data_IF_596950065566
#
_entry.id   IF_596950065566
#
_cell.length_a   1.000
_cell.length_b   1.000
_cell.length_c   1.000
_cell.angle_alpha   90.00
_cell.angle_beta   90.00
_cell.angle_gamma   90.00
#
_symmetry.space_group_name_H-M   'P 1'
#
loop_
_entity.id
_entity.type
_entity.pdbx_description
1 polymer ?
#
# COMPACT_ATOMS: atom_id res chain seq x y z
N UNK A 1 -2.91 -8.29 18.50
CA UNK A 1 -2.56 -6.88 17.84
C UNK A 1 -2.90 -6.69 16.98
N UNK A 2 -4.14 -5.67 16.61
CA UNK A 2 -4.33 -5.45 15.27
C UNK A 2 -3.95 -3.91 14.46
N UNK A 3 -3.91 -4.07 13.63
CA UNK A 3 -3.55 -2.36 12.56
C UNK A 3 -5.09 -1.83 12.53
N UNK A 4 -4.87 -0.53 13.02
CA UNK A 4 -5.74 0.43 12.75
C UNK A 4 -5.93 1.05 11.52
N UNK A 5 -5.10 0.90 10.87
CA UNK A 5 -5.23 1.54 9.12
C UNK A 5 -5.89 0.61 8.28
N UNK A 6 -5.61 -1.37 8.31
CA UNK A 6 -6.03 -1.98 7.40
C UNK A 6 -6.85 -2.59 8.21
N UNK A 7 -7.01 -2.65 9.52
CA UNK A 7 -7.70 -3.64 10.07
C UNK A 7 -7.42 -4.97 10.51
N UNK A 8 -6.59 -5.49 9.70
CA UNK A 8 -5.65 -7.25 10.06
C UNK A 8 -5.19 -7.37 11.74
N UNK A 9 -5.49 -8.63 11.90
CA UNK A 9 -5.06 -8.94 12.69
C UNK A 9 -3.59 -9.40 12.89
N UNK A 10 -2.78 -9.26 13.47
CA UNK A 10 -1.35 -9.63 13.68
C UNK A 10 -1.03 -10.66 14.76
N UNK A 11 -0.53 -11.66 14.63
CA UNK A 11 -0.44 -13.19 15.40
C UNK A 11 0.95 -13.76 14.95
N UNK A 12 1.35 -14.59 15.95
CA UNK A 12 2.28 -15.60 15.56
C UNK A 12 2.48 -16.37 14.32
N UNK A 13 1.92 -16.29 13.25
CA UNK A 13 1.51 -17.14 11.99
C UNK A 13 1.84 -15.86 11.03
N UNK A 14 1.73 -15.09 10.97
CA UNK A 14 1.69 -14.41 9.93
C UNK A 14 2.30 -12.37 10.34
N UNK A 15 2.93 -12.58 11.48
CA UNK A 15 4.07 -11.23 11.82
C UNK A 15 4.70 -11.40 10.81
N UNK A 16 5.41 -12.24 10.24
CA UNK A 16 6.42 -12.28 9.01
C UNK A 16 5.69 -11.78 7.03
N UNK A 17 4.42 -12.00 7.57
CA UNK A 17 3.80 -11.81 5.94
C UNK A 17 4.70 -10.54 4.80
N UNK A 18 4.81 -10.63 4.23
CA UNK A 18 5.12 -9.51 3.12
C UNK A 18 6.75 -9.54 3.92
N UNK A 19 7.44 -10.39 4.84
CA UNK A 19 8.61 -9.71 5.11
C UNK A 19 9.33 -9.00 4.28
N UNK A 20 9.52 -8.98 2.86
CA UNK A 20 10.69 -8.95 1.64
C UNK A 20 10.46 -7.61 0.94
N UNK A 21 9.56 -7.20 1.34
CA UNK A 21 8.80 -5.60 2.09
C UNK A 21 9.36 -4.62 2.58
N UNK A 22 10.09 -5.07 3.66
CA UNK A 22 10.66 -4.03 4.57
C UNK A 22 12.03 -3.88 4.86
N UNK A 23 12.38 -2.96 5.14
CA UNK A 23 14.17 -2.71 5.42
C UNK A 23 14.35 -3.33 6.54
N UNK A 24 13.72 -3.10 7.78
CA UNK A 24 14.01 -3.61 9.15
C UNK A 24 12.58 -5.04 9.22
N UNK A 25 12.79 -5.97 9.77
CA UNK A 25 12.05 -7.08 9.57
C UNK A 25 11.50 -7.03 11.04
N UNK A 26 10.05 -7.39 10.62
CA UNK A 26 9.70 -7.92 12.29
C UNK A 26 9.90 -9.48 13.09
N UNK A 27 10.12 -9.29 13.97
CA UNK A 27 9.76 -10.76 15.21
C UNK A 27 9.00 -10.83 15.64
N UNK A 28 9.14 -12.08 15.89
CA UNK A 28 7.89 -12.60 17.01
C UNK A 28 7.75 -11.55 18.35
N UNK A 29 8.76 -11.33 19.14
CA UNK A 29 8.89 -10.42 20.10
C UNK A 29 8.91 -9.10 20.20
N UNK A 30 8.74 -7.98 18.36
CA UNK A 30 8.74 -6.86 18.56
C UNK A 30 8.45 -7.17 16.44
N UNK A 31 7.26 -6.59 17.06
CA UNK A 31 6.30 -6.32 15.61
C UNK A 31 6.38 -4.66 15.44
N UNK A 32 6.99 -4.08 14.49
CA UNK A 32 7.62 -2.76 13.62
C UNK A 32 6.65 -2.12 13.16
N UNK A 33 5.99 -3.56 12.49
CA UNK A 33 5.30 -2.80 10.53
C UNK A 33 4.23 -3.95 10.75
N UNK A 34 3.05 -3.45 10.78
CA UNK A 34 1.70 -4.19 10.07
C UNK A 34 2.09 -5.26 8.92
N UNK A 35 2.76 -6.35 8.60
CA UNK A 35 3.03 -7.44 7.42
C UNK A 35 1.74 -7.05 6.32
N UNK A 36 1.08 -6.21 6.48
CA UNK A 36 -0.14 -6.48 5.24
C UNK A 36 0.06 -5.04 4.56
N UNK A 37 -0.25 -4.32 5.33
CA UNK A 37 -0.05 -2.97 4.69
C UNK A 37 0.99 -1.90 4.99
N UNK A 38 2.15 -2.54 5.44
CA UNK A 38 3.33 -1.72 5.82
C UNK A 38 3.41 -0.57 6.87
N UNK A 39 2.44 0.14 7.39
CA UNK A 39 2.31 1.13 8.37
C UNK A 39 3.03 0.94 9.61
N UNK A 40 3.66 1.51 10.37
CA UNK A 40 4.48 1.81 11.40
C UNK A 40 4.00 0.97 13.01
N UNK A 41 4.48 1.00 13.71
CA UNK A 41 4.01 0.36 15.14
C UNK A 41 3.36 1.05 15.52
N UNK A 42 3.23 2.71 15.79
CA UNK A 42 2.34 3.46 16.01
C UNK A 42 0.74 3.33 15.52
N UNK A 43 0.59 2.74 14.37
CA UNK A 43 -0.81 2.36 14.09
C UNK A 43 -1.29 1.19 14.81
N UNK A 44 -0.76 -0.08 15.02
CA UNK A 44 -0.71 -1.41 15.64
C UNK A 44 -0.95 -1.27 17.34
N UNK A 45 -2.22 -1.72 17.64
CA UNK A 45 -2.99 -1.72 18.86
C UNK A 45 -3.89 -2.76 19.79
N UNK A 46 -3.05 -3.56 20.53
CA UNK A 46 -4.03 -4.71 21.43
C UNK A 46 -5.26 -4.13 21.65
N UNK A 47 -5.81 -2.85 21.57
CA UNK A 47 -7.32 -2.33 22.03
C UNK A 47 -8.51 -3.00 20.51
N UNK A 48 -8.04 -3.25 19.75
CA UNK A 48 -9.27 -3.77 18.65
C UNK A 48 -9.50 -2.70 18.03
N UNK A 49 -8.76 -1.66 17.92
CA UNK A 49 -9.30 -0.34 17.40
C UNK A 49 -9.09 -0.31 15.93
N UNK A 50 -9.84 0.44 15.08
CA UNK A 50 -9.35 0.85 13.29
C UNK A 50 -9.83 2.12 13.55
N UNK A 51 -9.30 3.47 12.75
CA UNK A 51 -9.88 4.28 12.52
C UNK A 51 -10.67 4.22 11.21
N UNK A 52 -11.87 4.66 11.56
CA UNK A 52 -13.29 4.80 10.84
C UNK A 52 -13.47 6.02 10.46
N UNK A 53 -14.33 5.99 9.26
CA UNK A 53 -14.46 7.48 8.97
C UNK A 53 -16.20 7.33 8.63
N UNK A 54 -16.82 8.60 7.95
CA UNK A 54 -18.25 8.62 8.25
C UNK A 54 -18.25 8.64 6.67
N UNK A 55 -18.38 7.20 5.26
CA UNK A 55 -18.34 7.87 4.20
C UNK A 55 -19.57 8.82 3.46
N UNK A 56 -20.61 8.41 4.39
CA UNK A 56 -21.92 9.21 4.23
C UNK A 56 -22.04 10.96 4.20
N UNK A 57 -20.68 11.52 4.94
CA UNK A 57 -20.54 12.60 5.06
C UNK A 57 -19.68 13.20 3.86
N UNK A 58 -18.65 12.41 2.90
CA UNK A 58 -18.35 12.76 2.35
C UNK A 58 -19.08 13.20 1.00
N UNK A 59 -18.16 14.52 0.06
CA UNK A 59 -18.43 15.08 -1.01
C UNK A 59 -18.45 14.23 -2.11
N UNK A 60 -18.18 14.82 -3.20
CA UNK A 60 -17.86 13.84 -4.25
C UNK A 60 -16.36 13.94 -5.00
N UNK A 61 -16.13 15.27 -4.64
CA UNK A 61 -14.56 15.55 -4.69
C UNK A 61 -13.91 14.12 -3.34
N UNK A 62 -14.34 14.31 -2.27
CA UNK A 62 -13.66 13.05 -1.49
C UNK A 62 -13.73 11.52 -2.05
N UNK A 63 -14.93 11.43 -2.40
CA UNK A 63 -15.21 10.31 -3.02
C UNK A 63 -14.49 9.60 -4.42
N UNK A 64 -13.87 11.23 -5.24
CA UNK A 64 -13.33 10.91 -6.50
C UNK A 64 -11.99 10.67 -6.28
N UNK A 65 -11.47 11.03 -4.90
CA UNK A 65 -10.02 11.30 -4.70
C UNK A 65 -10.24 9.68 -3.72
N UNK A 66 -10.72 9.46 -3.37
CA UNK A 66 -10.90 7.69 -2.65
C UNK A 66 -10.68 6.31 -4.03
N UNK A 67 -11.69 6.80 -4.63
CA UNK A 67 -11.70 6.14 -6.01
C UNK A 67 -10.47 5.87 -6.91
N UNK A 68 -10.09 7.01 -6.95
CA UNK A 68 -8.75 7.49 -7.93
C UNK A 68 -7.22 6.61 -6.80
N UNK A 69 -7.62 6.86 -6.19
CA UNK A 69 -6.65 6.14 -4.92
C UNK A 69 -6.28 4.20 -4.71
N UNK A 70 -7.73 4.19 -5.21
CA UNK A 70 -7.72 2.58 -5.37
C UNK A 70 -7.22 2.03 -6.81
N UNK A 71 -7.69 3.08 -7.81
CA UNK A 71 -7.05 2.44 -9.16
C UNK A 71 -5.54 2.83 -9.10
N UNK A 72 -4.88 3.87 -8.37
CA UNK A 72 -3.76 4.15 -8.32
C UNK A 72 -3.07 2.43 -7.47
N UNK A 73 -3.58 1.65 -6.52
CA UNK A 73 -3.16 1.30 -5.96
C UNK A 73 -3.54 -0.11 -6.93
N UNK A 74 -4.54 -0.69 -7.33
CA UNK A 74 -4.81 -1.75 -8.32
C UNK A 74 -3.46 -1.54 -9.67
N UNK A 75 -3.12 -0.54 -9.75
CA UNK A 75 -2.46 -0.36 -10.63
C UNK A 75 -0.86 -0.67 -10.26
N UNK A 76 -0.66 -0.49 -9.42
CA UNK A 76 0.81 -0.20 -8.74
C UNK A 76 0.90 -2.01 -8.10
N UNK A 77 -0.34 -2.45 -8.12
CA UNK A 77 -0.45 -3.94 -7.44
C UNK A 77 -0.12 -4.97 -8.66
N UNK A 78 -0.90 -4.47 -9.61
CA UNK A 78 -0.65 -5.12 -10.95
C UNK A 78 0.65 -5.40 -11.70
N UNK A 79 1.37 -4.03 -11.71
CA UNK A 79 2.56 -3.62 -12.06
C UNK A 79 3.61 -4.90 -11.20
N UNK A 80 3.73 -4.66 -9.93
CA UNK A 80 4.53 -5.08 -8.99
C UNK A 80 4.11 -6.76 -9.49
N UNK A 81 3.04 -7.66 -9.42
CA UNK A 81 2.92 -9.10 -9.86
C UNK A 81 3.61 -9.43 -10.81
N UNK A 82 3.40 -8.18 -12.15
CA UNK A 82 3.89 -8.65 -13.59
C UNK A 82 5.39 -8.80 -13.57
N UNK A 83 5.96 -7.88 -12.68
CA UNK A 83 7.47 -7.54 -12.50
C UNK A 83 8.22 -8.40 -11.57
N UNK A 84 7.16 -9.23 -10.34
CA UNK A 84 8.17 -10.66 -10.08
C UNK A 84 7.93 -11.73 -10.93
N UNK A 85 6.98 -11.81 -11.86
CA UNK A 85 7.30 -12.66 -13.27
C UNK A 85 8.39 -12.56 -13.70
N UNK A 86 8.77 -11.10 -14.37
CA UNK A 86 9.88 -10.85 -15.56
C UNK A 86 10.95 -10.96 -14.47
N UNK A 87 10.89 -10.77 -13.16
CA UNK A 87 12.69 -10.06 -12.62
C UNK A 87 13.41 -11.42 -13.09
N UNK A 88 14.50 -10.97 -12.52
CA UNK A 88 15.94 -12.46 -12.95
C UNK A 88 16.16 -12.72 -12.13
N UNK A 89 16.80 -11.59 -11.28
CA UNK A 89 16.89 -11.74 -9.65
C UNK A 89 15.64 -12.25 -8.56
N UNK A 90 16.14 -13.46 -8.06
CA UNK A 90 15.10 -14.07 -7.16
C UNK A 90 15.17 -13.18 -6.09
N UNK A 91 15.30 -12.07 -5.25
CA UNK A 91 15.61 -11.48 -4.37
C UNK A 91 14.25 -10.09 -4.82
N UNK A 92 15.30 -9.81 -5.87
CA UNK A 92 13.82 -8.82 -7.13
C UNK A 92 12.52 -9.39 -6.97
N UNK A 93 12.19 -10.21 -7.61
CA UNK A 93 11.14 -10.99 -7.80
C UNK A 93 10.56 -11.35 -6.19
N UNK A 94 10.94 -11.62 -5.48
CA UNK A 94 10.17 -11.83 -3.92
C UNK A 94 9.81 -10.16 -3.15
N UNK A 95 10.81 -9.03 -3.49
CA UNK A 95 10.39 -7.75 -3.14
C UNK A 95 9.15 -7.48 -3.98
N UNK A 96 8.88 -7.74 -5.18
CA UNK A 96 8.01 -7.22 -6.07
C UNK A 96 6.88 -8.21 -5.66
N UNK A 97 6.85 -9.48 -5.39
CA UNK A 97 5.78 -10.32 -4.87
C UNK A 97 4.95 -9.73 -3.47
N UNK A 98 6.48 -9.12 -2.44
CA UNK A 98 5.39 -8.80 -1.50
C UNK A 98 4.49 -7.42 -1.60
N UNK A 99 5.31 -6.51 -2.03
CA UNK A 99 4.63 -5.16 -2.84
C UNK A 99 3.30 -5.37 -3.34
N UNK A 100 3.47 -6.04 -4.22
CA UNK A 100 2.31 -6.39 -4.73
C UNK A 100 0.87 -6.82 -4.05
N UNK A 101 1.35 -7.23 -3.13
CA UNK A 101 0.10 -7.64 -2.26
C UNK A 101 0.05 -6.33 -1.47
N UNK A 102 1.16 -6.13 -0.67
CA UNK A 102 0.69 -4.65 0.28
C UNK A 102 0.02 -3.68 -0.85
N UNK A 103 0.05 -3.71 -1.85
CA UNK A 103 -0.53 -2.67 -2.96
C UNK A 103 -2.17 -3.24 -3.24
N UNK A 104 -2.29 -4.09 -2.89
CA UNK A 104 -3.54 -5.01 -2.85
C UNK A 104 -4.36 -4.41 -1.88
N UNK A 105 -3.78 -4.79 -0.97
CA UNK A 105 -3.98 -4.26 0.64
C UNK A 105 -4.54 -2.75 0.44
N UNK A 106 -3.65 -1.95 0.08
CA UNK A 106 -3.98 -0.58 -0.03
C UNK A 106 -5.05 -0.24 -0.78
N UNK A 107 -5.26 -0.81 -1.58
CA UNK A 107 -6.67 -0.28 -2.61
C UNK A 107 -7.72 -0.85 -2.02
N UNK A 108 -7.80 -2.17 -1.16
CA UNK A 108 -8.80 -2.35 -0.18
C UNK A 108 -9.30 -1.57 0.97
N UNK A 109 -8.09 -1.04 1.61
CA UNK A 109 -8.14 -0.11 2.31
C UNK A 109 -9.14 1.40 1.81
N UNK A 110 -8.64 1.88 0.84
CA UNK A 110 -9.43 2.83 -0.11
C UNK A 110 -10.93 2.53 -0.49
N UNK A 111 -11.41 1.09 -1.03
CA UNK A 111 -12.72 0.91 -1.00
C UNK A 111 -13.27 0.72 0.18
N UNK A 112 -12.89 0.26 0.98
CA UNK A 112 -13.65 0.45 2.48
C UNK A 112 -13.91 1.23 2.89
N UNK A 113 -12.84 2.52 3.13
CA UNK A 113 -12.99 4.04 3.07
C UNK A 113 -14.27 4.74 2.69
N UNK A 114 -14.12 4.68 0.94
CA UNK A 114 -15.36 5.06 0.00
C UNK A 114 -16.46 4.06 0.13
N UNK A 115 -16.41 3.18 0.48
CA UNK A 115 -18.17 2.38 0.87
C UNK A 115 -17.95 1.56 -0.56
N UNK A 116 -17.22 1.33 -1.52
CA UNK A 116 -17.25 1.45 -2.95
C UNK A 116 -17.04 -0.37 -3.02
N UNK A 117 -18.67 -0.68 -3.17
CA UNK A 117 -18.85 -2.33 -3.58
C UNK A 117 -18.13 -2.93 -4.46
N UNK A 118 -17.61 -2.17 -5.84
CA UNK A 118 -17.31 -3.15 -6.92
C UNK A 118 -15.81 -2.17 -7.43
N UNK A 119 -14.47 -3.17 -7.31
CA UNK A 119 -13.39 -2.91 -7.94
C UNK A 119 -13.60 -1.99 -9.24
N UNK A 120 -13.02 -1.22 -9.21
CA UNK A 120 -13.05 -0.46 -11.10
C UNK A 120 -12.17 -1.62 -11.83
N UNK A 121 -13.09 -1.12 -12.89
CA UNK A 121 -12.51 -2.15 -14.29
C UNK A 121 -11.07 -1.70 -14.42
N UNK A 122 -10.25 -2.31 -14.70
CA UNK A 122 -8.79 -1.51 -15.40
C UNK A 122 -8.33 -2.38 -16.55
N UNK A 123 -7.83 -1.37 -17.27
CA UNK A 123 -7.65 -1.32 -17.84
C UNK A 123 -6.16 -2.19 -18.16
N UNK A 124 -5.73 -3.58 -19.04
CA UNK A 124 -4.57 -3.91 -18.90
C UNK A 124 -3.33 -2.94 -19.57
N UNK A 125 -2.34 -2.98 -18.07
CA UNK A 125 -1.38 -2.03 -19.70
C UNK A 125 0.08 -3.23 -19.61
N UNK A 126 0.35 -2.89 -20.59
CA UNK A 126 1.50 -4.15 -20.84
C UNK A 126 2.83 -3.27 -20.72
N UNK A 127 3.92 -4.07 -19.77
CA UNK A 127 5.33 -3.54 -19.19
C UNK A 127 6.41 -4.39 -20.50
N UNK A 128 6.00 -4.43 -21.40
CA UNK A 128 7.01 -5.59 -22.48
C UNK A 128 8.31 -4.58 -22.60
N UNK A 129 8.34 -3.31 -22.63
CA UNK A 129 9.31 -2.13 -22.96
C UNK A 129 9.95 -2.59 -21.48
N UNK A 130 10.06 -3.10 -20.58
CA UNK A 130 11.32 -3.31 -19.33
C UNK A 130 11.48 -4.55 -19.63
N UNK A 131 12.83 -4.72 -20.00
CA UNK A 131 13.32 -6.48 -20.09
C UNK A 131 14.40 -6.26 -19.11
N UNK A 132 14.73 -5.91 -17.93
CA UNK A 132 15.83 -5.83 -17.37
C UNK A 132 15.25 -5.71 -15.65
N UNK A 133 15.83 -6.09 -14.39
CA UNK A 133 15.26 -5.86 -13.32
C UNK A 133 15.68 -4.36 -13.20
N UNK A 134 17.06 -4.00 -13.52
CA UNK A 134 17.24 -2.33 -13.09
C UNK A 134 16.27 -1.69 -14.05
N UNK A 135 15.57 -1.71 -15.28
CA UNK A 135 14.30 -0.92 -15.84
C UNK A 135 13.14 -0.98 -15.12
N UNK A 136 12.73 -2.80 -14.39
CA UNK A 136 11.93 -2.30 -13.65
C UNK A 136 11.58 -1.60 -12.09
N UNK A 137 12.87 -1.95 -11.66
CA UNK A 137 13.12 -0.89 -10.46
C UNK A 137 13.35 0.25 -10.51
N UNK A 138 13.73 1.03 -11.59
CA UNK A 138 13.53 2.49 -12.15
C UNK A 138 12.20 2.70 -12.56
N UNK A 139 10.71 1.98 -12.82
CA UNK A 139 9.67 2.27 -12.96
C UNK A 139 9.16 1.66 -11.95
N UNK A 140 9.79 0.73 -10.97
CA UNK A 140 8.95 0.48 -9.46
C UNK A 140 8.91 2.01 -8.75
N UNK A 141 10.11 2.61 -8.56
CA UNK A 141 10.55 3.93 -8.03
C UNK A 141 9.45 5.37 -8.60
N UNK A 142 9.60 5.41 -9.68
CA UNK A 142 8.20 6.21 -9.90
C UNK A 142 7.04 5.99 -9.86
N UNK A 143 7.05 4.81 -9.73
CA UNK A 143 5.19 4.56 -9.17
C UNK A 143 5.14 4.38 -7.82
N UNK A 144 6.07 4.44 -6.88
CA UNK A 144 6.10 5.31 -5.56
C UNK A 144 5.96 6.43 -5.28
N UNK A 145 7.31 7.34 -6.28
CA UNK A 145 7.02 8.80 -6.09
C UNK A 145 6.01 9.48 -6.36
N UNK A 146 5.13 8.62 -7.27
CA UNK A 146 3.70 9.38 -7.70
C UNK A 146 2.95 8.99 -6.49
N UNK A 147 2.54 7.67 -6.34
CA UNK A 147 2.14 7.66 -4.38
C UNK A 147 2.13 8.27 -3.63
N UNK A 148 3.36 9.17 -3.17
CA UNK A 148 3.69 9.42 -2.51
C UNK A 148 2.65 11.09 -2.90
N UNK A 149 3.27 11.48 -3.53
CA UNK A 149 2.76 12.44 -4.49
C UNK A 149 1.44 12.67 -4.72
N UNK A 150 0.90 11.35 -4.74
CA UNK A 150 -0.94 11.44 -4.72
C UNK A 150 -0.94 11.82 -2.68
N UNK A 151 -1.19 10.63 -2.51
CA UNK A 151 -1.51 10.96 -0.94
C UNK A 151 -0.79 12.53 -0.33
N UNK A 152 0.37 12.76 -0.34
CA UNK A 152 1.18 14.24 -0.17
C UNK A 152 0.09 15.65 -0.46
N UNK A 153 -0.24 15.47 -1.59
CA UNK A 153 -1.61 16.52 -2.13
C UNK A 153 -2.79 16.38 -1.70
N UNK A 154 -3.50 15.45 -1.90
CA UNK A 154 -4.66 15.13 -1.54
C UNK A 154 -5.03 14.55 -0.21
N UNK A 155 -3.86 14.64 1.10
CA UNK A 155 -4.65 14.31 2.63
C UNK A 155 -4.96 15.61 3.14
N UNK A 156 -4.58 16.61 2.31
CA UNK A 156 -5.56 17.97 2.88
C UNK A 156 -6.25 18.69 2.02
N UNK A 157 -6.93 17.77 1.13
CA UNK A 157 -8.17 17.93 0.20
C UNK A 157 -9.48 16.94 0.92
N UNK A 158 -8.88 16.28 1.83
CA UNK A 158 -9.81 15.22 1.88
C UNK A 158 -10.54 15.87 3.30
N UNK A 159 -11.67 16.22 3.47
CA UNK A 159 -12.08 16.67 4.40
C UNK A 159 -12.44 16.37 6.17
N UNK A 160 -11.71 15.04 6.65
CA UNK A 160 -11.91 14.24 7.60
C UNK A 160 -10.52 14.37 8.42
N UNK A 161 -10.27 14.65 9.75
CA UNK A 161 -9.23 13.92 10.32
C UNK A 161 -8.48 12.82 10.50
N UNK A 162 -9.48 11.78 10.14
CA UNK A 162 -9.21 10.49 10.21
C UNK A 162 -8.68 10.17 8.67
N UNK A 163 -9.18 10.28 7.64
CA UNK A 163 -8.80 10.05 6.36
C UNK A 163 -7.86 10.61 6.05
N UNK A 164 -7.49 11.96 6.69
CA UNK A 164 -5.68 12.93 6.85
C UNK A 164 -5.30 11.54 7.55
N UNK A 165 -5.18 11.55 8.65
CA UNK A 165 -4.24 10.27 9.33
C UNK A 165 -3.88 9.25 8.24
N UNK A 166 -4.78 8.30 7.74
CA UNK A 166 -4.73 7.33 6.84
C UNK A 166 -3.84 7.77 5.56
N UNK A 167 -4.23 8.41 4.82
CA UNK A 167 -3.41 9.27 3.90
C UNK A 167 -1.93 9.68 4.35
N UNK A 168 -1.41 10.26 4.95
CA UNK A 168 -0.23 10.52 6.09
C UNK A 168 0.60 8.98 6.06
N UNK A 169 -0.21 8.10 6.91
CA UNK A 169 -0.11 6.62 6.90
C UNK A 169 0.84 6.04 5.88
N UNK A 170 -0.17 6.10 4.98
CA UNK A 170 -0.09 5.54 3.33
C UNK A 170 1.35 6.17 2.59
N UNK A 171 1.41 7.01 2.74
CA UNK A 171 2.43 7.97 2.22
C UNK A 171 3.80 7.59 2.84
N UNK A 172 3.60 7.46 4.11
CA UNK A 172 5.39 7.11 5.11
C UNK A 172 5.29 5.59 4.40
N UNK A 173 4.45 4.75 4.40
CA UNK A 173 4.51 3.75 3.58
C UNK A 173 5.62 3.27 2.46
N UNK A 174 4.73 4.36 1.18
CA UNK A 174 4.89 4.29 0.33
C UNK A 174 6.93 4.90 -0.24
N UNK A 175 7.21 5.77 1.01
CA UNK A 175 8.52 6.29 0.94
C UNK A 175 9.40 5.33 1.54
N UNK A 176 9.10 4.55 2.35
CA UNK A 176 9.93 3.06 2.63
C UNK A 176 9.79 2.62 1.35
N UNK A 177 8.66 2.17 0.56
CA UNK A 177 8.82 1.32 -0.71
C UNK A 177 10.09 2.17 -2.21
N UNK A 178 9.99 3.40 -1.80
CA UNK A 178 11.11 4.14 -2.32
C UNK A 178 12.60 3.86 -2.33
N UNK A 179 13.00 3.92 -0.94
CA UNK A 179 14.21 3.43 -0.55
C UNK A 179 14.24 2.08 -0.76
N UNK A 180 13.31 0.70 -0.57
CA UNK A 180 13.62 -0.46 -0.65
C UNK A 180 13.94 -0.66 -2.30
N UNK A 181 13.38 -0.62 -3.23
CA UNK A 181 13.72 -0.23 -4.70
C UNK A 181 14.92 0.46 -5.27
N UNK A 182 15.73 1.54 -4.73
CA UNK A 182 16.79 1.89 -5.30
C UNK A 182 18.07 0.78 -4.33
N UNK A 183 17.68 -0.17 -3.57
CA UNK A 183 18.60 -0.99 -3.37
C UNK A 183 19.31 -2.37 -4.38
#
# INVERSE_FOLDING_TARGET
>A
MKCKICGMEINEINFNFNEEAFINKNSIDNIIHCPFCGVGKEYLSESNEIITVQSDLFDENTLKILDHAVKLELFNGDFYNTAAMRAKNDKVKKVFGALSKIEICHSRIHQRLGDFIKAPNLSKVSYDRYDSDSALLQLAKQKEEHAVGYYEKYKNQVNDSNLFEIFAALAGVEKEHIILVEE
#
